data_IF_377261082424
#
_entry.id   IF_377261082424
#
_cell.length_a   1.000
_cell.length_b   1.000
_cell.length_c   1.000
_cell.angle_alpha   90.00
_cell.angle_beta   90.00
_cell.angle_gamma   90.00
#
_symmetry.space_group_name_H-M   'P 1'
#
loop_
_entity.id
_entity.type
_entity.pdbx_description
1 polymer ?
#
# COMPACT_ATOMS: atom_id res chain seq x y z
N UNK A 1 -29.57 -38.86 -77.15
CA UNK A 1 -29.59 -37.62 -77.41
C UNK A 1 -29.25 -36.33 -76.32
N UNK A 2 -28.52 -35.58 -75.85
CA UNK A 2 -28.04 -34.37 -75.33
C UNK A 2 -28.46 -34.61 -73.33
N UNK A 3 -26.75 -34.14 -73.26
CA UNK A 3 -26.85 -33.48 -72.17
C UNK A 3 -27.23 -33.39 -70.91
N UNK A 4 -26.65 -33.22 -69.53
CA UNK A 4 -25.66 -32.00 -69.19
C UNK A 4 -25.21 -32.13 -68.13
N UNK A 5 -24.15 -31.72 -67.67
CA UNK A 5 -23.17 -31.69 -66.52
C UNK A 5 -23.83 -31.09 -65.14
N UNK A 6 -23.87 -31.36 -64.11
CA UNK A 6 -23.58 -30.63 -62.83
C UNK A 6 -22.38 -31.14 -62.14
N UNK A 7 -21.45 -30.28 -61.86
CA UNK A 7 -20.83 -29.90 -60.79
C UNK A 7 -21.22 -29.86 -59.61
N UNK A 8 -20.78 -30.29 -58.47
CA UNK A 8 -21.06 -29.39 -57.10
C UNK A 8 -20.50 -31.00 -56.00
N UNK A 9 -19.02 -30.32 -55.39
CA UNK A 9 -18.53 -29.43 -54.86
C UNK A 9 -18.65 -30.22 -53.14
N UNK A 10 -17.37 -30.49 -53.01
CA UNK A 10 -17.17 -31.13 -51.93
C UNK A 10 -16.64 -30.18 -50.82
N UNK A 11 -17.64 -30.30 -49.70
CA UNK A 11 -17.46 -29.36 -48.55
C UNK A 11 -16.89 -30.09 -47.16
N UNK A 12 -15.26 -29.42 -47.25
CA UNK A 12 -14.73 -30.24 -46.25
C UNK A 12 -15.93 -29.40 -44.88
N UNK A 13 -16.22 -30.02 -44.09
CA UNK A 13 -16.59 -29.39 -42.74
C UNK A 13 -14.90 -29.65 -41.41
N UNK A 14 -14.35 -28.31 -41.54
CA UNK A 14 -13.07 -28.89 -39.89
C UNK A 14 -14.58 -27.75 -38.99
N UNK A 15 -14.84 -28.91 -37.97
CA UNK A 15 -15.28 -28.42 -37.00
C UNK A 15 -14.49 -28.20 -35.77
N UNK A 16 -14.19 -27.21 -35.93
CA UNK A 16 -13.15 -26.80 -34.77
C UNK A 16 -14.31 -26.65 -33.70
N UNK A 17 -14.29 -27.62 -32.54
CA UNK A 17 -14.58 -27.62 -31.54
C UNK A 17 -14.21 -26.37 -30.32
N UNK A 18 -15.02 -25.37 -29.85
CA UNK A 18 -14.61 -24.25 -29.40
C UNK A 18 -14.67 -24.61 -27.84
N UNK A 19 -13.51 -25.31 -27.42
CA UNK A 19 -13.91 -26.24 -25.60
C UNK A 19 -13.63 -24.13 -24.85
N UNK A 20 -14.73 -23.94 -24.73
CA UNK A 20 -15.14 -22.98 -23.60
C UNK A 20 -14.49 -23.17 -21.84
N UNK A 21 -13.90 -23.01 -22.08
CA UNK A 21 -12.78 -23.35 -20.24
C UNK A 21 -13.69 -23.09 -19.38
N UNK A 22 -14.51 -23.69 -18.47
CA UNK A 22 -14.81 -23.29 -17.22
C UNK A 22 -14.20 -21.71 -16.83
N UNK A 23 -14.29 -20.43 -16.58
CA UNK A 23 -13.69 -19.23 -16.33
C UNK A 23 -13.78 -19.76 -14.51
N UNK A 24 -12.52 -20.36 -13.66
CA UNK A 24 -12.61 -20.53 -12.62
C UNK A 24 -12.81 -19.22 -12.01
N UNK A 25 -13.90 -19.00 -11.18
CA UNK A 25 -14.59 -18.11 -10.27
C UNK A 25 -13.19 -18.04 -8.91
N UNK A 26 -12.28 -17.01 -9.38
CA UNK A 26 -11.36 -16.93 -8.37
C UNK A 26 -12.00 -16.24 -7.25
N UNK A 27 -12.01 -17.29 -5.98
CA UNK A 27 -12.38 -16.89 -4.87
C UNK A 27 -11.75 -15.80 -4.25
N UNK A 28 -12.29 -14.64 -4.56
CA UNK A 28 -11.38 -13.40 -4.70
C UNK A 28 -11.71 -12.88 -3.01
N UNK A 29 -11.00 -12.75 -2.18
CA UNK A 29 -11.17 -12.02 -1.06
C UNK A 29 -11.12 -10.70 -0.74
N UNK A 30 -11.82 -9.77 -0.22
CA UNK A 30 -11.48 -8.89 0.29
C UNK A 30 -11.10 -8.51 1.69
N UNK A 31 -9.99 -7.62 2.02
CA UNK A 31 -10.50 -7.02 3.32
C UNK A 31 -10.94 -5.99 3.47
N UNK A 32 -11.86 -5.97 4.52
CA UNK A 32 -13.34 -4.80 4.93
C UNK A 32 -12.89 -4.42 6.35
N UNK A 33 -12.94 -2.95 6.85
CA UNK A 33 -12.59 -2.67 8.00
C UNK A 33 -14.54 -3.31 8.96
N UNK A 34 -13.66 -3.92 10.29
CA UNK A 34 -14.77 -3.72 11.07
C UNK A 34 -15.80 -2.92 12.15
N UNK A 35 -14.46 -1.71 11.85
CA UNK A 35 -14.80 -0.43 12.67
C UNK A 35 -14.66 0.61 11.44
N UNK A 36 -15.48 2.17 11.57
CA UNK A 36 -14.84 3.17 11.14
C UNK A 36 -13.77 3.83 11.31
N UNK A 37 -12.52 3.68 10.27
CA UNK A 37 -11.51 4.15 10.21
C UNK A 37 -11.46 5.70 9.59
N UNK A 38 -10.70 6.68 10.49
CA UNK A 38 -10.53 7.72 9.74
C UNK A 38 -9.57 8.23 9.11
N UNK A 39 -9.67 9.20 8.19
CA UNK A 39 -8.24 9.39 7.61
C UNK A 39 -6.82 9.80 8.60
N UNK A 40 -5.70 9.33 7.95
CA UNK A 40 -4.74 9.68 8.85
C UNK A 40 -4.53 8.84 10.26
N UNK A 41 -5.50 7.80 9.93
CA UNK A 41 -5.80 7.02 11.03
C UNK A 41 -4.49 5.44 10.86
N UNK A 42 -3.65 5.07 11.69
CA UNK A 42 -2.95 3.88 11.22
C UNK A 42 -4.15 2.19 10.95
N UNK A 43 -4.22 1.80 10.25
CA UNK A 43 -5.11 0.60 9.81
C UNK A 43 -4.10 -0.73 10.76
N UNK A 44 -5.24 -1.04 11.83
CA UNK A 44 -4.87 -2.31 12.81
C UNK A 44 -5.21 -3.69 12.43
N UNK A 45 -4.61 -4.24 12.98
CA UNK A 45 -4.95 -5.83 12.57
C UNK A 45 -6.53 -6.18 12.96
N UNK A 46 -6.53 -5.90 13.75
CA UNK A 46 -7.67 -5.94 14.87
C UNK A 46 -9.09 -5.68 14.12
N UNK A 47 -8.84 -4.11 13.54
CA UNK A 47 -10.08 -3.58 12.66
C UNK A 47 -10.59 -3.81 11.36
N UNK A 48 -9.70 -5.29 11.08
CA UNK A 48 -10.00 -5.55 9.54
C UNK A 48 -10.41 -7.12 9.84
N UNK A 49 -11.43 -7.71 8.97
CA UNK A 49 -12.02 -9.05 8.37
C UNK A 49 -11.93 -8.90 6.84
N UNK A 50 -11.69 -10.37 6.63
CA UNK A 50 -11.41 -11.20 5.38
C UNK A 50 -12.99 -11.82 5.31
N UNK A 51 -13.30 -11.34 4.02
CA UNK A 51 -14.61 -11.34 3.18
C UNK A 51 -14.81 -11.71 2.01
N UNK A 52 -15.63 -12.78 1.93
CA UNK A 52 -15.49 -13.48 0.17
C UNK A 52 -16.25 -12.31 -0.56
N UNK A 53 -15.76 -12.69 -1.69
CA UNK A 53 -16.27 -11.04 -2.69
C UNK A 53 -17.35 -11.49 -3.42
N UNK A 54 -18.37 -12.23 -3.44
CA UNK A 54 -19.38 -12.91 -3.99
C UNK A 54 -19.87 -12.31 -4.98
N UNK A 55 -19.66 -10.52 -5.17
CA UNK A 55 -19.80 -9.71 -6.69
C UNK A 55 -18.77 -9.46 -7.56
N UNK A 56 -19.68 -10.31 -8.87
CA UNK A 56 -18.18 -10.22 -10.04
C UNK A 56 -18.32 -9.19 -10.56
N UNK A 57 -18.56 -8.13 -10.23
CA UNK A 57 -18.98 -6.60 -10.81
C UNK A 57 -18.18 -5.95 -9.88
N UNK A 58 -16.85 -6.52 -9.10
CA UNK A 58 -16.51 -5.75 -8.15
C UNK A 58 -14.70 -5.60 -8.77
N UNK A 59 -14.95 -4.56 -9.69
CA UNK A 59 -13.66 -4.00 -10.15
C UNK A 59 -11.99 -4.03 -8.88
N UNK A 60 -11.12 -4.45 -9.54
CA UNK A 60 -10.24 -4.84 -8.59
C UNK A 60 -9.45 -3.85 -8.10
N UNK A 61 -8.74 -3.54 -7.15
CA UNK A 61 -7.69 -2.58 -6.84
C UNK A 61 -8.39 -2.20 -5.20
N UNK A 62 -8.63 -3.43 -4.76
CA UNK A 62 -8.99 -3.34 -2.99
C UNK A 62 -7.92 -3.95 -2.58
N UNK A 63 -7.87 -4.14 -1.35
CA UNK A 63 -6.70 -4.89 -0.55
C UNK A 63 -7.30 -6.56 -0.67
N UNK A 64 -6.57 -7.72 -1.06
CA UNK A 64 -7.03 -8.72 -0.74
C UNK A 64 -6.14 -9.16 0.41
N UNK A 65 -5.07 -9.07 0.73
CA UNK A 65 -4.35 -9.37 2.04
C UNK A 65 -4.36 -8.30 3.43
N UNK A 66 -4.17 -8.81 4.04
CA UNK A 66 -4.18 -8.13 5.29
C UNK A 66 -2.92 -7.19 5.32
N UNK A 67 -1.27 -7.93 5.03
CA UNK A 67 0.20 -7.12 4.68
C UNK A 67 -0.08 -6.28 4.03
N UNK A 68 -1.25 -5.79 3.23
CA UNK A 68 -1.50 -4.92 2.04
C UNK A 68 -1.93 -3.37 3.01
N UNK A 69 -2.72 -3.79 3.81
CA UNK A 69 -3.54 -3.13 4.79
C UNK A 69 -2.69 -2.46 5.85
N UNK A 70 -2.11 -3.48 7.15
CA UNK A 70 -2.14 -3.47 8.41
C UNK A 70 -0.82 -2.21 8.27
N UNK A 71 -0.81 -1.18 9.30
CA UNK A 71 0.20 -0.55 9.13
C UNK A 71 0.49 0.61 7.86
N UNK A 72 -0.82 0.78 7.06
CA UNK A 72 -0.96 1.98 6.31
C UNK A 72 -1.95 3.03 7.14
N UNK A 73 -1.72 4.48 6.13
CA UNK A 73 -2.72 5.57 6.60
C UNK A 73 -3.81 5.27 5.89
N UNK A 74 -4.75 5.73 6.09
CA UNK A 74 -5.89 5.71 5.47
C UNK A 74 -5.90 7.32 4.74
N UNK A 75 -6.34 7.96 3.48
CA UNK A 75 -6.65 8.89 2.75
C UNK A 75 -7.78 9.34 3.15
N UNK A 76 -9.28 8.64 3.13
CA UNK A 76 -10.75 8.65 3.59
C UNK A 76 -11.13 8.35 4.77
N UNK A 77 -12.33 8.24 4.80
CA UNK A 77 -13.07 7.33 6.32
C UNK A 77 -13.39 5.99 5.45
N UNK A 78 -12.81 5.27 5.92
CA UNK A 78 -13.34 3.87 5.77
C UNK A 78 -14.21 3.41 6.34
N UNK A 79 -15.47 3.19 6.13
CA UNK A 79 -16.69 2.44 6.69
C UNK A 79 -16.29 1.00 6.90
N UNK A 80 -17.10 0.35 7.80
CA UNK A 80 -17.27 -0.69 8.65
C UNK A 80 -18.19 -2.09 7.38
N UNK A 81 -17.70 -2.80 7.03
CA UNK A 81 -17.79 -3.77 5.76
C UNK A 81 -17.68 -3.13 4.76
N UNK A 82 -16.98 -2.23 3.96
CA UNK A 82 -16.80 -1.59 2.83
C UNK A 82 -15.28 -2.07 2.54
N UNK A 83 -15.35 -2.71 1.14
CA UNK A 83 -13.94 -3.11 0.52
C UNK A 83 -13.06 -1.36 0.76
N UNK A 84 -11.73 -2.01 1.05
CA UNK A 84 -10.14 -1.05 1.51
C UNK A 84 -9.73 -0.45 -0.20
N UNK A 85 -9.68 0.41 -0.58
CA UNK A 85 -9.41 0.83 -2.31
C UNK A 85 -7.87 0.87 -1.68
N UNK A 86 -7.03 0.17 -2.46
CA UNK A 86 -5.75 0.45 -2.49
C UNK A 86 -4.93 1.33 -2.60
N UNK A 87 -5.61 2.73 -3.45
CA UNK A 87 -5.23 3.74 -4.03
C UNK A 87 -5.82 4.76 -2.62
N UNK A 88 -6.53 4.47 -2.09
CA UNK A 88 -7.09 5.04 -0.77
C UNK A 88 -5.85 5.17 0.38
N UNK A 89 -4.52 4.24 0.37
CA UNK A 89 -3.88 4.45 1.12
C UNK A 89 -2.58 4.73 1.41
N UNK A 90 -1.82 4.88 2.23
CA UNK A 90 -0.74 6.09 2.22
C UNK A 90 0.22 5.65 3.03
N UNK A 91 1.96 4.97 2.99
CA UNK A 91 2.51 4.81 4.37
C UNK A 91 2.57 5.68 4.99
N UNK A 92 2.64 5.51 6.46
CA UNK A 92 2.88 6.53 7.35
C UNK A 92 4.54 7.12 7.64
N UNK A 93 4.76 8.55 7.49
CA UNK A 93 5.86 9.02 7.61
C UNK A 93 6.57 8.13 8.91
N UNK A 94 7.65 7.85 8.49
CA UNK A 94 8.62 7.51 9.85
C UNK A 94 8.79 8.45 10.78
N UNK A 95 8.64 9.85 10.58
CA UNK A 95 9.27 10.97 11.67
C UNK A 95 7.73 11.91 11.10
N UNK A 96 7.16 12.38 11.93
CA UNK A 96 6.00 13.20 11.74
C UNK A 96 6.45 14.66 12.84
N UNK A 97 6.37 15.70 12.06
CA UNK A 97 6.45 17.26 12.41
C UNK A 97 6.21 17.34 13.56
N UNK A 98 7.06 17.50 15.11
CA UNK A 98 6.44 18.33 16.20
C UNK A 98 6.80 17.12 17.11
N UNK A 99 6.84 15.62 16.81
CA UNK A 99 6.59 14.26 17.08
C UNK A 99 8.20 14.93 17.80
N UNK A 100 8.37 13.94 19.05
CA UNK A 100 10.00 13.24 20.37
C UNK A 100 10.42 12.71 19.32
N UNK A 101 11.43 12.97 19.20
CA UNK A 101 12.59 11.55 18.38
C UNK A 101 13.93 12.16 18.99
N UNK A 102 14.77 10.83 18.91
CA UNK A 102 15.90 10.66 19.30
C UNK A 102 17.00 11.27 18.55
N UNK A 103 17.67 12.05 18.43
CA UNK A 103 18.87 12.39 17.50
C UNK A 103 20.54 11.85 18.14
N UNK A 104 20.83 11.57 17.46
CA UNK A 104 22.26 10.93 17.18
C UNK A 104 23.07 11.33 16.78
N UNK A 105 24.56 11.76 17.24
CA UNK A 105 25.22 12.76 16.46
C UNK A 105 26.49 11.72 16.58
N UNK A 106 27.05 11.42 15.63
CA UNK A 106 28.16 10.44 15.68
C UNK A 106 29.82 11.14 15.58
N UNK A 107 31.26 11.88 15.81
CA UNK A 107 31.71 12.13 15.55
C UNK A 107 33.31 11.58 16.18
N UNK A 108 33.59 11.22 15.27
CA UNK A 108 34.90 9.75 15.32
C UNK A 108 34.07 8.75 15.66
N UNK A 109 34.33 8.16 17.60
CA UNK A 109 34.32 7.33 17.93
C UNK A 109 33.52 7.71 19.32
N UNK A 110 32.98 8.80 19.36
CA UNK A 110 31.78 9.01 20.24
C UNK A 110 30.74 9.53 19.33
N UNK A 111 29.63 8.74 20.35
CA UNK A 111 28.23 8.72 20.02
C UNK A 111 27.12 9.53 21.35
N UNK A 112 26.39 10.59 20.28
CA UNK A 112 25.92 11.65 21.22
C UNK A 112 24.55 11.66 21.08
N UNK A 113 23.66 11.50 21.78
CA UNK A 113 22.02 11.39 21.65
C UNK A 113 21.53 12.42 22.46
N UNK A 114 20.40 13.00 22.13
CA UNK A 114 19.76 13.86 22.14
C UNK A 114 18.43 14.47 22.07
N UNK A 115 17.35 14.94 22.82
CA UNK A 115 15.96 14.63 22.15
C UNK A 115 15.94 15.79 21.13
N UNK A 116 14.85 15.26 20.28
CA UNK A 116 14.81 16.19 18.84
C UNK A 116 13.42 16.33 18.79
N UNK A 117 12.80 17.25 17.66
CA UNK A 117 11.73 17.64 17.78
C UNK A 117 11.61 17.93 16.21
N UNK A 118 11.31 16.71 14.90
CA UNK A 118 11.56 17.76 13.42
C UNK A 118 10.28 18.34 12.79
N UNK A 119 10.94 19.17 12.03
CA UNK A 119 10.42 20.37 11.77
C UNK A 119 9.75 19.98 10.41
N UNK A 120 10.05 18.91 9.89
CA UNK A 120 9.12 18.16 8.29
C UNK A 120 8.94 16.76 8.94
N UNK A 121 8.01 16.75 7.76
CA UNK A 121 7.55 14.97 7.88
C UNK A 121 8.29 14.59 7.05
N UNK A 122 8.60 13.07 7.46
CA UNK A 122 9.56 12.41 6.55
C UNK A 122 9.44 10.89 6.58
N UNK A 123 10.14 10.13 5.23
CA UNK A 123 10.22 8.80 5.27
C UNK A 123 11.78 8.59 5.70
N UNK A 124 11.99 7.30 5.85
CA UNK A 124 12.82 6.30 6.48
C UNK A 124 14.03 6.85 5.10
N UNK A 125 15.57 7.71 5.51
CA UNK A 125 16.37 7.79 4.31
C UNK A 125 16.02 9.70 3.75
N UNK A 126 15.22 10.17 4.19
CA UNK A 126 15.11 11.68 3.85
C UNK A 126 15.94 12.32 5.40
N UNK A 127 16.31 13.64 4.31
CA UNK A 127 17.04 14.70 4.82
C UNK A 127 16.36 15.60 5.76
N UNK A 128 16.07 15.89 7.15
CA UNK A 128 15.12 16.81 7.77
C UNK A 128 16.30 17.99 8.45
N UNK A 129 15.68 18.62 9.05
CA UNK A 129 15.48 19.47 9.99
C UNK A 129 15.16 18.77 11.05
N UNK A 130 15.37 19.16 12.36
CA UNK A 130 15.33 18.75 13.43
C UNK A 130 15.90 19.83 14.24
N UNK A 131 14.76 20.47 15.36
CA UNK A 131 14.98 21.43 16.15
C UNK A 131 15.42 20.38 17.81
N UNK A 132 16.91 20.59 17.98
CA UNK A 132 17.39 19.66 19.31
C UNK A 132 16.65 20.81 20.43
N UNK A 133 15.64 19.87 21.30
CA UNK A 133 14.72 20.72 22.52
C UNK A 133 16.10 20.44 23.49
N UNK A 134 17.24 20.34 24.06
CA UNK A 134 18.00 20.51 24.79
C UNK A 134 18.73 21.85 24.76
N UNK A 135 19.25 21.91 23.28
CA UNK A 135 20.01 23.01 23.19
C UNK A 135 19.44 24.28 22.03
N UNK A 136 18.34 24.13 21.53
CA UNK A 136 17.18 25.30 20.52
C UNK A 136 17.75 25.42 19.35
N UNK A 137 18.98 24.57 19.31
CA UNK A 137 20.22 24.62 18.03
C UNK A 137 18.95 23.99 16.64
N UNK A 138 18.91 23.80 15.52
CA UNK A 138 18.30 23.40 14.55
C UNK A 138 19.57 22.75 13.88
N UNK A 139 18.97 21.40 13.28
CA UNK A 139 20.10 20.85 12.79
C UNK A 139 19.69 19.48 11.59
N UNK A 140 20.59 19.24 10.47
CA UNK A 140 20.14 18.53 9.97
C UNK A 140 21.08 17.33 9.65
N UNK A 141 19.44 16.07 9.44
CA UNK A 141 20.33 14.84 9.54
C UNK A 141 19.67 13.82 9.00
N UNK A 142 19.75 12.78 8.41
CA UNK A 142 18.99 12.09 7.57
C UNK A 142 17.96 11.04 8.86
N UNK A 143 16.87 10.08 8.34
CA UNK A 143 16.01 9.45 9.29
C UNK A 143 16.16 8.03 9.02
N UNK A 144 16.59 7.62 9.89
CA UNK A 144 17.44 5.78 10.38
C UNK A 144 15.66 5.47 10.49
N UNK A 145 15.89 3.82 10.23
CA UNK A 145 14.63 2.92 10.24
C UNK A 145 14.33 2.49 11.90
N UNK A 146 14.82 2.83 12.55
CA UNK A 146 14.24 3.27 13.99
C UNK A 146 13.71 4.14 14.64
N UNK A 147 13.25 5.21 13.63
CA UNK A 147 13.08 6.43 13.97
C UNK A 147 13.55 7.42 14.58
N UNK A 148 15.06 7.14 14.55
CA UNK A 148 15.58 8.38 15.06
C UNK A 148 16.46 9.22 13.73
N UNK A 149 17.28 10.07 14.47
CA UNK A 149 17.72 11.12 13.33
C UNK A 149 19.14 11.09 13.07
N UNK A 150 20.01 10.70 12.24
CA UNK A 150 21.39 10.56 12.72
C UNK A 150 21.67 12.17 11.77
N UNK A 151 22.40 12.69 12.55
CA UNK A 151 23.31 14.06 12.41
C UNK A 151 24.90 13.69 11.61
N UNK A 152 25.27 14.46 10.95
CA UNK A 152 26.49 13.85 10.21
C UNK A 152 27.36 15.31 10.82
N UNK A 153 28.12 15.46 11.82
CA UNK A 153 28.84 16.43 11.76
C UNK A 153 29.90 17.00 10.79
N UNK A 154 30.19 18.28 9.74
CA UNK A 154 30.38 18.59 8.72
C UNK A 154 31.67 18.99 9.40
#
# INVERSE_FOLDING_TARGET
MKRMFRLTGVAVTVLVAFAAAPSAARDRYAIVPTDTIYPGEAISSNKLDRVQVTNPNLVGGFASEMTDVVGMLSSKTLLPGRTIPLATLKRPYAVIRGSQLRLIFNIGNLTISASGSPMDDANIGDVIRVRNLDSGQIVSGTVMGDGTVQVMAK
#
